data_IF_375471995567
#
_entry.id   IF_375471995567
#
_cell.length_a   1.000
_cell.length_b   1.000
_cell.length_c   1.000
_cell.angle_alpha   90.00
_cell.angle_beta   90.00
_cell.angle_gamma   90.00
#
_symmetry.space_group_name_H-M   'P 1'
#
loop_
_entity.id
_entity.type
_entity.pdbx_description
1 polymer ?
#
# COMPACT_ATOMS: atom_id res chain seq x y z
N UNK A 1 -4.86 8.14 -35.95
CA UNK A 1 -5.52 7.02 -36.15
C UNK A 1 -5.57 6.04 -37.28
N UNK A 2 -5.20 4.74 -36.96
CA UNK A 2 -5.33 3.67 -38.13
C UNK A 2 -6.47 3.86 -39.13
N UNK A 3 -5.68 3.50 -40.33
CA UNK A 3 -6.63 3.60 -41.93
C UNK A 3 -7.78 2.48 -41.38
N UNK A 4 -7.60 1.52 -41.16
CA UNK A 4 -8.98 0.39 -40.26
C UNK A 4 -9.89 1.50 -39.76
N UNK A 5 -9.28 1.99 -38.48
CA UNK A 5 -10.49 2.92 -37.81
C UNK A 5 -11.07 4.11 -38.68
N UNK A 6 -10.14 4.59 -39.58
CA UNK A 6 -11.02 5.86 -40.36
C UNK A 6 -12.02 5.19 -41.03
N UNK A 7 -11.60 4.27 -41.88
CA UNK A 7 -13.01 3.45 -42.93
C UNK A 7 -14.33 3.10 -41.58
N UNK A 8 -13.86 2.42 -40.82
CA UNK A 8 -14.95 2.17 -39.90
C UNK A 8 -15.95 3.42 -39.25
N UNK A 9 -15.11 4.25 -39.17
CA UNK A 9 -15.68 5.57 -38.44
C UNK A 9 -17.05 5.88 -39.80
N UNK A 10 -15.89 5.94 -41.11
CA UNK A 10 -16.49 6.69 -41.99
C UNK A 10 -18.06 5.91 -42.42
N UNK A 11 -18.09 4.83 -42.49
CA UNK A 11 -19.17 4.16 -42.10
C UNK A 11 -20.25 4.35 -40.91
N UNK A 12 -20.05 4.09 -40.12
CA UNK A 12 -20.67 4.20 -39.03
C UNK A 12 -21.54 5.48 -38.88
N UNK A 13 -21.17 6.67 -39.74
CA UNK A 13 -21.56 8.23 -39.54
C UNK A 13 -22.41 8.16 -41.04
N UNK A 14 -22.05 7.18 -42.13
CA UNK A 14 -23.00 7.34 -43.43
C UNK A 14 -23.75 6.34 -43.20
N UNK A 15 -24.00 5.07 -42.02
CA UNK A 15 -25.31 4.57 -41.13
C UNK A 15 -25.96 5.10 -40.65
N UNK A 16 -25.39 6.36 -39.66
CA UNK A 16 -26.42 6.85 -39.29
C UNK A 16 -26.99 8.24 -39.64
N UNK A 17 -26.40 8.75 -40.31
CA UNK A 17 -26.85 9.97 -41.14
C UNK A 17 -27.60 10.38 -40.83
N UNK A 18 -27.34 11.30 -39.74
CA UNK A 18 -27.81 12.21 -38.66
C UNK A 18 -29.27 12.04 -38.14
N UNK A 19 -29.40 10.53 -38.13
CA UNK A 19 -30.65 10.01 -37.40
C UNK A 19 -30.78 9.91 -36.14
N UNK A 20 -31.55 10.94 -35.09
CA UNK A 20 -31.59 9.87 -33.71
C UNK A 20 -31.17 8.80 -33.55
N UNK A 21 -30.63 8.52 -32.01
CA UNK A 21 -30.09 7.19 -31.77
C UNK A 21 -29.94 7.11 -30.37
N UNK A 22 -29.69 5.74 -30.04
CA UNK A 22 -29.80 5.50 -28.25
C UNK A 22 -28.97 4.37 -28.12
N UNK A 23 -27.26 4.55 -27.12
CA UNK A 23 -26.81 3.94 -26.81
C UNK A 23 -27.42 3.13 -25.82
N UNK A 24 -26.88 1.89 -25.93
CA UNK A 24 -26.91 0.76 -24.46
C UNK A 24 -25.66 0.20 -24.19
N UNK A 25 -25.55 0.67 -22.71
CA UNK A 25 -23.92 0.07 -22.05
C UNK A 25 -24.59 -0.96 -21.16
N UNK A 26 -23.77 -2.17 -20.97
CA UNK A 26 -23.45 -2.88 -20.41
C UNK A 26 -22.45 -3.39 -19.74
N UNK A 27 -22.12 -3.34 -18.52
CA UNK A 27 -21.26 -3.26 -17.68
C UNK A 27 -20.91 -3.93 -16.82
N UNK A 28 -19.83 -4.88 -17.33
CA UNK A 28 -19.49 -6.04 -16.21
C UNK A 28 -18.26 -5.55 -15.56
N UNK A 29 -18.03 -6.19 -14.49
CA UNK A 29 -16.42 -6.54 -13.92
C UNK A 29 -15.27 -6.69 -14.59
N UNK A 30 -15.47 -7.03 -16.06
CA UNK A 30 -14.51 -7.23 -17.02
C UNK A 30 -14.79 -7.02 -18.24
N UNK A 31 -15.61 -6.46 -18.70
CA UNK A 31 -16.60 -6.61 -19.95
C UNK A 31 -17.43 -5.17 -20.52
N UNK A 32 -17.42 -4.34 -21.12
CA UNK A 32 -18.68 -3.38 -21.87
C UNK A 32 -19.03 -3.90 -22.91
N UNK A 33 -20.32 -4.41 -22.59
CA UNK A 33 -21.20 -4.58 -24.16
C UNK A 33 -21.86 -3.30 -24.49
N UNK A 34 -21.84 -2.83 -25.73
CA UNK A 34 -22.19 -1.93 -26.02
C UNK A 34 -23.03 -2.27 -27.59
N UNK A 35 -24.13 -1.03 -27.78
CA UNK A 35 -25.02 -1.47 -29.24
C UNK A 35 -25.70 0.03 -29.61
N UNK A 36 -25.70 0.62 -30.61
CA UNK A 36 -25.98 1.91 -30.79
C UNK A 36 -27.07 1.83 -31.80
N UNK A 37 -28.37 2.22 -31.55
CA UNK A 37 -29.34 1.94 -31.99
C UNK A 37 -29.99 2.89 -32.76
N UNK A 38 -30.45 2.98 -33.88
CA UNK A 38 -31.11 3.71 -34.76
C UNK A 38 -32.68 4.58 -34.63
N UNK A 39 -32.63 5.70 -34.42
CA UNK A 39 -34.27 5.96 -34.22
C UNK A 39 -35.24 6.14 -35.19
N UNK A 40 -36.34 5.88 -35.32
CA UNK A 40 -37.28 6.69 -36.29
C UNK A 40 -38.61 6.90 -35.30
N UNK A 41 -38.73 8.56 -35.78
CA UNK A 41 -39.69 9.34 -35.42
C UNK A 41 -41.24 8.24 -35.55
N UNK A 42 -42.24 8.73 -34.55
CA UNK A 42 -43.28 7.57 -34.97
C UNK A 42 -44.23 8.37 -34.05
N UNK A 43 -45.00 9.37 -34.58
CA UNK A 43 -45.93 10.51 -34.28
C UNK A 43 -45.06 11.76 -33.60
N UNK A 44 -45.33 12.95 -33.50
CA UNK A 44 -45.27 13.87 -32.83
C UNK A 44 -43.71 13.58 -31.06
N UNK A 45 -44.11 12.66 -30.42
CA UNK A 45 -43.55 11.99 -28.93
C UNK A 45 -42.89 10.66 -29.01
N UNK A 46 -43.05 10.26 -29.90
CA UNK A 46 -42.14 8.30 -29.92
C UNK A 46 -41.13 7.88 -30.89
N UNK A 47 -40.47 7.31 -30.52
CA UNK A 47 -39.33 7.23 -30.98
C UNK A 47 -39.04 5.76 -31.08
N UNK A 48 -39.25 5.14 -32.37
CA UNK A 48 -39.12 3.39 -31.88
C UNK A 48 -37.96 2.61 -32.87
N UNK A 49 -37.12 1.88 -32.26
CA UNK A 49 -35.65 1.55 -32.71
C UNK A 49 -35.91 0.78 -34.24
N UNK A 50 -34.98 1.32 -35.13
CA UNK A 50 -35.49 0.68 -36.49
C UNK A 50 -34.50 -0.19 -36.98
N UNK A 51 -32.91 0.37 -36.62
CA UNK A 51 -31.59 -0.80 -37.38
C UNK A 51 -30.41 -0.75 -35.72
N UNK A 52 -29.84 -1.59 -36.00
CA UNK A 52 -28.61 -1.72 -35.27
C UNK A 52 -27.19 -1.18 -36.05
N UNK A 53 -26.75 0.19 -35.53
CA UNK A 53 -25.86 0.16 -36.41
C UNK A 53 -24.50 -0.11 -36.03
N UNK A 54 -23.88 -0.40 -34.70
CA UNK A 54 -22.75 -0.99 -33.93
C UNK A 54 -23.69 -1.80 -32.93
N UNK A 55 -22.71 -2.72 -32.57
CA UNK A 55 -23.21 -3.72 -31.77
C UNK A 55 -21.15 -4.49 -31.38
N UNK A 56 -20.97 -4.55 -30.09
CA UNK A 56 -19.92 -5.06 -29.62
C UNK A 56 -19.64 -5.69 -27.91
N UNK A 57 -18.54 -5.69 -27.94
CA UNK A 57 -18.36 -6.22 -26.67
C UNK A 57 -16.75 -5.57 -26.26
N UNK A 58 -16.25 -5.06 -25.09
CA UNK A 58 -15.01 -4.74 -24.92
C UNK A 58 -14.64 -5.50 -23.82
N UNK A 59 -14.11 -6.89 -24.02
CA UNK A 59 -13.77 -7.59 -23.01
C UNK A 59 -12.22 -6.55 -22.61
N UNK A 60 -11.86 -6.85 -20.95
CA UNK A 60 -10.48 -5.80 -20.23
C UNK A 60 -10.29 -6.95 -19.35
N UNK A 61 -9.32 -7.33 -18.62
CA UNK A 61 -8.79 -7.76 -17.62
C UNK A 61 -9.42 -6.81 -16.30
N UNK A 62 -9.72 -7.57 -15.49
CA UNK A 62 -10.28 -6.87 -14.32
C UNK A 62 -9.05 -6.86 -13.41
N UNK A 63 -8.59 -5.56 -12.92
CA UNK A 63 -7.89 -4.74 -11.70
C UNK A 63 -8.16 -5.69 -10.36
N UNK A 64 -7.60 -6.58 -11.00
CA UNK A 64 -6.84 -7.59 -9.50
C UNK A 64 -5.59 -7.24 -8.97
N UNK A 65 -5.83 -7.31 -7.64
CA UNK A 65 -4.57 -6.53 -7.05
C UNK A 65 -3.80 -5.40 -6.74
N UNK A 66 -5.00 -4.31 -6.47
CA UNK A 66 -5.59 -3.13 -5.56
C UNK A 66 -5.24 -3.32 -4.59
N UNK A 67 -5.76 -4.62 -3.49
CA UNK A 67 -5.39 -5.00 -2.51
C UNK A 67 -4.31 -5.36 -1.85
N UNK A 68 -3.62 -6.07 -2.70
CA UNK A 68 -2.70 -7.44 -2.58
C UNK A 68 -1.77 -5.85 -2.88
N UNK A 69 -1.41 -4.89 -3.86
CA UNK A 69 -0.43 -3.97 -4.02
C UNK A 69 -0.89 -3.19 -2.71
N UNK A 70 -1.61 -2.61 -2.05
CA UNK A 70 -1.58 -2.51 -0.81
C UNK A 70 -1.19 -2.89 0.50
N UNK A 71 -1.18 -4.03 0.65
CA UNK A 71 -0.62 -4.79 1.83
C UNK A 71 0.55 -4.94 1.52
N UNK A 72 1.16 -5.22 0.27
CA UNK A 72 2.96 -4.26 0.25
C UNK A 72 2.98 -3.85 0.81
N UNK A 73 2.36 -2.52 0.32
CA UNK A 73 2.38 -0.97 0.77
C UNK A 73 2.74 -0.97 2.19
N UNK A 74 2.06 -1.41 2.72
CA UNK A 74 1.55 -1.56 4.29
C UNK A 74 2.75 -2.26 5.11
N UNK A 75 3.04 -3.33 4.70
CA UNK A 75 4.21 -3.62 4.87
C UNK A 75 5.36 -3.14 5.39
N UNK A 76 5.79 -2.82 3.90
CA UNK A 76 6.96 -1.68 3.75
C UNK A 76 7.13 -0.61 4.53
N UNK A 77 5.60 0.20 4.83
CA UNK A 77 6.02 1.41 5.60
C UNK A 77 5.87 0.60 7.20
N UNK A 78 5.21 -0.41 7.77
CA UNK A 78 5.69 -0.55 9.00
C UNK A 78 7.16 -1.25 9.41
N UNK A 79 7.90 -1.37 8.30
CA UNK A 79 9.20 -2.04 8.12
C UNK A 79 9.84 -0.38 8.62
N UNK A 80 9.63 -0.06 7.68
CA UNK A 80 9.97 1.72 7.69
C UNK A 80 9.89 2.31 9.05
N UNK A 81 8.93 2.81 9.77
CA UNK A 81 8.55 3.53 10.50
C UNK A 81 9.45 2.84 11.87
N UNK A 82 8.98 1.15 11.83
CA UNK A 82 9.56 0.34 12.89
C UNK A 82 11.07 0.87 13.42
N UNK A 83 11.86 0.68 11.87
CA UNK A 83 13.48 0.80 11.87
C UNK A 83 13.80 2.43 12.60
N UNK A 84 13.19 3.49 11.68
CA UNK A 84 13.36 4.72 12.07
C UNK A 84 12.90 5.09 13.61
N UNK A 85 12.02 4.66 14.23
CA UNK A 85 11.66 4.78 15.66
C UNK A 85 12.82 4.24 16.35
N UNK A 86 13.14 2.72 16.04
CA UNK A 86 14.32 2.42 16.76
C UNK A 86 15.62 3.11 16.62
N UNK A 87 15.88 3.44 15.14
CA UNK A 87 16.80 4.80 15.27
C UNK A 87 17.21 5.97 15.99
N UNK A 88 16.03 6.33 16.08
CA UNK A 88 15.64 7.47 17.18
C UNK A 88 15.87 7.36 18.26
N UNK A 89 15.21 6.27 18.83
CA UNK A 89 15.01 5.41 20.53
C UNK A 89 16.62 5.27 20.54
N UNK A 90 18.25 4.73 19.99
CA UNK A 90 19.14 4.15 20.01
C UNK A 90 19.76 5.80 20.34
N UNK A 91 19.65 6.80 19.13
CA UNK A 91 20.54 7.90 19.42
C UNK A 91 19.72 9.00 20.43
N UNK A 92 18.98 8.46 21.19
CA UNK A 92 18.07 9.35 22.09
C UNK A 92 19.07 8.65 23.82
N UNK A 93 19.16 7.16 23.86
CA UNK A 93 19.50 6.03 24.40
C UNK A 93 21.21 6.62 24.73
N UNK A 94 22.16 6.79 23.78
CA UNK A 94 23.33 6.97 23.55
C UNK A 94 23.35 8.44 23.72
N UNK A 95 22.71 9.64 23.86
CA UNK A 95 22.29 10.92 24.55
C UNK A 95 22.81 10.70 25.57
N UNK A 96 22.09 9.90 26.31
CA UNK A 96 21.49 9.35 28.16
C UNK A 96 22.41 8.68 28.07
N UNK A 97 23.57 8.37 27.52
CA UNK A 97 24.36 7.48 28.28
C UNK A 97 23.86 6.00 28.29
N UNK A 98 22.92 5.91 27.78
CA UNK A 98 22.16 4.42 28.20
C UNK A 98 22.43 3.32 26.73
N UNK A 99 23.33 3.65 25.96
CA UNK A 99 23.49 2.81 24.60
C UNK A 99 24.82 3.10 24.77
N UNK A 100 25.80 2.12 23.61
CA UNK A 100 26.61 2.99 22.41
C UNK A 100 26.72 3.75 21.84
N UNK A 101 27.40 4.77 21.26
CA UNK A 101 27.73 6.11 20.98
C UNK A 101 27.63 5.41 19.74
N UNK A 102 26.57 6.32 18.57
CA UNK A 102 26.18 5.91 17.54
C UNK A 102 27.30 6.46 16.06
N UNK A 103 28.33 5.60 15.71
CA UNK A 103 29.35 6.30 14.97
C UNK A 103 28.73 6.87 13.74
N UNK A 104 29.01 7.77 13.18
CA UNK A 104 29.17 8.50 12.04
C UNK A 104 28.89 7.73 10.90
N UNK A 105 29.38 6.61 10.85
CA UNK A 105 29.29 5.59 9.44
C UNK A 105 28.38 4.39 9.69
N UNK A 106 27.37 5.30 11.06
CA UNK A 106 25.83 4.27 11.21
C UNK A 106 25.44 5.11 10.25
N UNK A 107 25.33 6.30 9.94
CA UNK A 107 24.12 6.74 9.25
C UNK A 107 24.02 6.26 7.28
N UNK A 108 24.69 5.06 7.33
CA UNK A 108 24.68 4.47 6.08
C UNK A 108 23.46 3.59 6.16
N UNK A 109 22.77 3.05 5.77
CA UNK A 109 21.11 2.55 5.89
C UNK A 109 21.74 0.98 6.26
N UNK A 110 21.15 1.24 7.38
CA UNK A 110 21.54 0.00 8.34
C UNK A 110 20.77 -1.25 7.46
N UNK A 111 21.57 -2.31 7.20
CA UNK A 111 21.33 -3.34 5.84
C UNK A 111 20.04 -4.00 6.57
N UNK A 112 19.02 -4.15 5.79
CA UNK A 112 17.19 -4.98 5.85
C UNK A 112 18.05 -6.31 6.29
N UNK A 113 19.07 -7.20 6.62
CA UNK A 113 19.67 -8.22 6.48
C UNK A 113 19.73 -8.21 8.22
N UNK A 114 20.35 -7.08 8.70
CA UNK A 114 20.63 -7.30 10.59
C UNK A 114 19.58 -6.98 11.00
N UNK A 115 19.13 -8.68 11.16
CA UNK A 115 18.35 -8.91 11.92
C UNK A 115 18.38 -8.59 13.24
N UNK A 116 19.82 -8.70 14.22
CA UNK A 116 19.88 -8.26 15.68
C UNK A 116 20.43 -7.18 15.49
N UNK A 117 19.72 -5.74 15.47
CA UNK A 117 20.36 -4.55 15.55
C UNK A 117 20.82 -4.74 16.40
N UNK A 118 20.80 -4.78 17.88
CA UNK A 118 20.60 -4.74 19.67
C UNK A 118 22.56 -5.07 19.57
N UNK A 119 22.93 -5.42 18.60
CA UNK A 119 24.60 -6.25 19.11
C UNK A 119 25.17 -5.01 18.66
N UNK A 120 25.03 -3.97 17.94
CA UNK A 120 25.62 -2.83 17.91
C UNK A 120 25.34 -1.45 18.41
N UNK A 121 24.53 -2.11 19.37
CA UNK A 121 23.76 -1.15 20.82
C UNK A 121 24.42 -0.59 22.19
N UNK A 122 24.52 -2.36 22.05
CA UNK A 122 24.43 -2.33 23.63
C UNK A 122 26.02 -3.21 23.57
N UNK A 123 26.60 -3.15 24.89
CA UNK A 123 28.03 -4.43 24.73
C UNK A 123 27.22 -5.68 24.92
N UNK A 124 28.05 -6.53 24.33
CA UNK A 124 28.27 -7.88 24.43
C UNK A 124 27.51 -8.94 25.70
N UNK A 125 28.43 -8.04 26.92
CA UNK A 125 28.01 -8.42 28.29
C UNK A 125 26.51 -8.14 28.89
N UNK A 126 25.87 -7.41 28.39
CA UNK A 126 24.65 -7.04 28.40
C UNK A 126 23.93 -7.80 27.46
N UNK A 127 24.24 -7.88 26.18
CA UNK A 127 23.01 -9.07 25.28
C UNK A 127 23.47 -9.83 25.54
N UNK A 128 24.26 -10.85 26.87
CA UNK A 128 23.75 -12.04 27.51
C UNK A 128 22.95 -11.92 28.61
N UNK A 129 22.71 -11.09 29.14
CA UNK A 129 21.44 -10.97 30.11
C UNK A 129 19.85 -11.15 29.37
N UNK A 130 19.07 -11.67 30.33
CA UNK A 130 17.39 -12.66 29.60
C UNK A 130 17.18 -10.73 30.18
N UNK A 131 16.73 -10.20 28.96
CA UNK A 131 15.80 -8.64 29.13
C UNK A 131 14.41 -8.68 30.14
N UNK A 132 14.08 -9.99 29.91
CA UNK A 132 13.12 -9.84 31.16
C UNK A 132 13.03 -10.22 32.49
N UNK A 133 14.67 -11.06 32.66
CA UNK A 133 14.57 -11.19 33.88
C UNK A 133 15.54 -9.72 34.23
N UNK A 134 15.70 -8.92 33.58
CA UNK A 134 16.28 -7.31 33.63
C UNK A 134 15.05 -6.34 34.13
N UNK A 135 13.98 -6.97 33.34
CA UNK A 135 12.55 -6.14 33.40
C UNK A 135 12.11 -6.38 35.00
N UNK A 136 12.45 -7.71 35.33
CA UNK A 136 11.76 -7.83 36.84
C UNK A 136 12.19 -7.57 37.75
N UNK A 137 13.92 -7.13 37.64
CA UNK A 137 15.05 -6.94 38.55
C UNK A 137 14.86 -5.22 38.92
N UNK A 138 14.53 -4.59 37.43
CA UNK A 138 14.04 -3.38 37.72
C UNK A 138 13.17 -2.58 38.42
N UNK A 139 12.04 -4.26 39.08
CA UNK A 139 11.11 -3.05 40.16
C UNK A 139 11.79 -3.38 41.37
N UNK A 140 12.64 -3.93 41.70
CA UNK A 140 12.83 -3.90 43.12
C UNK A 140 14.54 -3.00 43.43
N UNK A 141 15.00 -3.09 42.59
CA UNK A 141 16.72 -2.56 42.37
C UNK A 141 17.35 -1.75 41.41
N UNK A 142 18.04 -0.61 41.14
CA UNK A 142 18.38 0.12 40.30
C UNK A 142 19.47 -0.71 39.15
N UNK A 143 18.49 -0.89 38.37
CA UNK A 143 19.92 -0.90 37.37
C UNK A 143 21.14 -0.09 36.75
N UNK A 144 21.77 -0.76 36.08
CA UNK A 144 23.13 -0.17 35.85
C UNK A 144 22.72 0.44 34.09
N UNK A 145 23.31 1.90 33.80
CA UNK A 145 22.60 2.64 32.72
C UNK A 145 22.82 1.72 31.50
N UNK A 146 23.27 0.75 31.29
CA UNK A 146 23.66 0.12 30.39
C UNK A 146 22.41 -0.97 30.38
N UNK A 147 21.93 -1.90 31.07
CA UNK A 147 21.02 -2.73 31.76
C UNK A 147 19.37 -1.68 31.57
N UNK A 148 19.60 -0.78 31.64
CA UNK A 148 18.21 0.32 31.45
C UNK A 148 18.17 0.51 30.47
N UNK A 149 19.53 0.70 29.17
CA UNK A 149 19.23 1.00 28.25
C UNK A 149 18.51 -0.11 27.18
N UNK A 150 19.13 -1.57 27.45
CA UNK A 150 18.75 -2.57 27.12
C UNK A 150 17.59 -2.96 27.23
N UNK A 151 16.89 -2.98 28.54
CA UNK A 151 15.51 -3.24 28.78
C UNK A 151 14.62 -2.51 28.11
N UNK A 152 14.92 -0.54 28.39
CA UNK A 152 14.34 0.39 27.56
C UNK A 152 13.97 0.06 26.07
N UNK A 153 15.14 -0.40 25.36
CA UNK A 153 14.91 -0.96 24.12
C UNK A 153 14.25 -1.91 23.72
N UNK A 154 14.61 -2.97 24.29
CA UNK A 154 13.71 -4.31 23.99
C UNK A 154 12.10 -4.33 24.41
N UNK A 155 11.67 -3.32 25.40
CA UNK A 155 10.29 -2.88 25.29
C UNK A 155 9.70 -2.16 24.07
N UNK A 156 10.66 -1.30 23.90
CA UNK A 156 9.87 -0.67 22.50
C UNK A 156 10.20 -1.52 21.28
N UNK A 157 11.20 -2.43 21.25
CA UNK A 157 11.55 -3.31 20.17
C UNK A 157 10.11 -4.01 19.79
N UNK A 158 9.60 -4.70 21.39
CA UNK A 158 8.43 -5.75 21.42
C UNK A 158 7.03 -5.13 21.99
N UNK A 159 6.99 -3.33 21.48
CA UNK A 159 6.00 -2.81 22.44
C UNK A 159 4.67 -3.89 21.08
N UNK A 160 3.52 -4.30 21.69
CA UNK A 160 2.30 -4.66 21.47
C UNK A 160 1.66 -3.92 20.77
N UNK A 161 0.74 -4.25 19.97
CA UNK A 161 -0.41 -3.53 19.62
C UNK A 161 -0.87 -2.49 20.22
N UNK A 162 -1.34 -1.23 20.47
CA UNK A 162 -1.90 -0.90 21.58
C UNK A 162 -3.62 -0.63 20.61
N UNK A 163 -4.37 -1.41 21.77
CA UNK A 163 -5.56 -1.43 21.45
C UNK A 163 -6.07 -0.15 21.42
N UNK A 164 -6.90 0.24 19.99
CA UNK A 164 -7.59 1.34 19.66
C UNK A 164 -8.98 1.12 21.10
N UNK A 165 -9.39 1.80 21.98
CA UNK A 165 -10.58 1.71 22.43
C UNK A 165 -11.36 2.12 21.65
N UNK A 166 -12.13 2.07 20.54
CA UNK A 166 -12.96 2.21 19.85
C UNK A 166 -14.47 2.19 20.11
#
# INVERSE_FOLDING_TARGET
MNKVQEIEYKKIREKLADREYRIGLDLGVGSIGYVVVSLKECNDLSYLPEDIILSGSRIFKSSIGAVERREFRLQRNSHRHHRERMRFLWQLLAEKQLALQSSKDLEKKENSADCETSQKRFPINILKEDPYILRYKALEEKLSLFQLGYVLYHIANHSNTAYENT
#
